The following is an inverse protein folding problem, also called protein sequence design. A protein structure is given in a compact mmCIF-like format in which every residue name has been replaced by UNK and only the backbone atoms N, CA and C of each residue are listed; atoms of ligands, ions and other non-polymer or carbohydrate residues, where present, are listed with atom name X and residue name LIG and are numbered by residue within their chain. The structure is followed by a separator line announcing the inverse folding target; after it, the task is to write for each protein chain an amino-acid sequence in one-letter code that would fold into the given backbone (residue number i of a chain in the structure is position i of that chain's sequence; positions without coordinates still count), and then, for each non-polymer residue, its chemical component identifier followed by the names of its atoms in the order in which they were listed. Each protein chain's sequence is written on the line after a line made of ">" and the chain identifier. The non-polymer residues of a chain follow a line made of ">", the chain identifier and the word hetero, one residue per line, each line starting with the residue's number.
data_IF_860472855282
#
_entry.id   IF_860472855282
#
_cell.length_a   1.000
_cell.length_b   1.000
_cell.length_c   1.000
_cell.angle_alpha   90.00
_cell.angle_beta   90.00
_cell.angle_gamma   90.00
#
_symmetry.space_group_name_H-M   'P 1'
#
loop_
_entity.id
_entity.type
_entity.pdbx_description
1 polymer ?
#
# COMPACT_ATOMS: atom_id res chain seq x y z
N UNK A 1 -10.72 5.85 5.65
CA UNK A 1 -9.36 5.92 5.26
C UNK A 1 -9.13 6.84 6.60
N UNK A 2 -7.87 6.57 7.22
CA UNK A 2 -6.80 7.24 8.40
C UNK A 2 -5.60 7.74 8.14
N UNK A 3 -5.24 9.12 8.74
CA UNK A 3 -3.84 9.63 8.04
C UNK A 3 -2.62 9.78 8.87
N UNK A 4 -1.87 9.19 8.09
CA UNK A 4 -0.79 8.59 8.84
C UNK A 4 0.16 10.45 9.29
N UNK A 5 -0.01 10.90 11.09
CA UNK A 5 0.26 12.35 11.03
C UNK A 5 1.98 12.45 11.19
N UNK A 6 2.48 11.26 11.29
CA UNK A 6 4.03 11.30 11.67
C UNK A 6 4.42 10.45 10.40
N UNK A 7 4.93 11.83 9.59
CA UNK A 7 5.60 11.16 8.33
C UNK A 7 7.20 10.24 8.12
N UNK A 8 7.79 10.41 9.17
CA UNK A 8 9.15 9.85 9.23
C UNK A 8 8.89 8.47 9.27
N UNK A 9 7.62 7.87 10.14
CA UNK A 9 7.37 6.44 9.91
C UNK A 9 6.57 6.17 8.74
N UNK A 10 6.30 6.83 8.07
CA UNK A 10 5.69 6.86 6.65
C UNK A 10 6.87 6.55 5.47
N UNK A 11 7.90 7.62 5.75
CA UNK A 11 9.01 7.42 5.20
C UNK A 11 9.89 6.41 5.40
N UNK A 12 9.92 5.64 6.95
CA UNK A 12 10.66 4.48 6.83
C UNK A 12 9.96 3.53 6.22
N UNK A 13 8.99 3.52 6.40
CA UNK A 13 7.77 2.30 5.61
C UNK A 13 7.94 2.00 4.06
N UNK A 14 7.80 3.33 3.50
CA UNK A 14 7.52 2.93 2.29
C UNK A 14 9.31 2.74 1.85
N UNK A 15 10.52 3.04 2.57
CA UNK A 15 11.96 2.96 1.97
C UNK A 15 12.13 1.06 2.36
N UNK A 16 11.41 0.97 3.36
CA UNK A 16 11.28 -0.60 3.39
C UNK A 16 10.90 -1.37 2.83
N UNK A 17 9.77 -1.18 1.91
CA UNK A 17 9.42 -1.61 1.00
C UNK A 17 9.76 -1.59 0.03
N UNK A 18 10.20 -0.21 -0.85
CA UNK A 18 10.95 -0.23 -2.20
C UNK A 18 12.45 0.42 -2.61
N UNK A 19 13.38 0.34 -1.00
CA UNK A 19 14.46 0.41 -0.78
C UNK A 19 15.31 2.02 -1.11
N UNK A 20 16.62 1.74 -0.44
CA UNK A 20 16.81 3.81 0.09
C UNK A 20 16.67 4.20 -1.34
N UNK A 21 17.03 3.95 -2.31
CA UNK A 21 17.10 4.51 -3.44
C UNK A 21 16.31 4.64 -4.73
N UNK A 22 15.01 4.33 -4.25
CA UNK A 22 14.27 4.76 -5.43
C UNK A 22 13.33 5.98 -5.09
N UNK A 23 12.91 6.53 -5.78
CA UNK A 23 11.83 7.96 -5.68
C UNK A 23 10.58 7.59 -5.78
N UNK A 24 10.26 8.23 -5.35
CA UNK A 24 8.65 7.79 -4.67
C UNK A 24 7.53 8.66 -4.68
N UNK A 25 6.04 8.30 -4.74
CA UNK A 25 4.77 9.43 -4.71
C UNK A 25 4.41 8.65 -3.21
N UNK A 26 4.78 8.62 -2.31
CA UNK A 26 3.27 8.44 -0.98
C UNK A 26 1.93 8.97 -0.61
N UNK A 27 0.83 8.76 -0.21
CA UNK A 27 0.20 9.52 0.49
C UNK A 27 0.21 8.99 2.09
N UNK A 28 -0.01 10.17 2.40
CA UNK A 28 -0.29 9.85 4.33
C UNK A 28 -1.62 9.82 4.75
N UNK A 29 -1.52 8.35 4.31
CA UNK A 29 -2.98 7.83 4.57
C UNK A 29 -3.02 6.32 4.18
N UNK A 30 -3.88 5.63 5.13
CA UNK A 30 -4.46 4.46 4.78
C UNK A 30 -5.68 4.16 4.13
N UNK A 31 -6.01 2.91 3.20
CA UNK A 31 -7.26 3.40 2.26
C UNK A 31 -8.13 1.72 2.89
N UNK A 32 -9.17 2.04 2.45
CA UNK A 32 -9.97 0.73 2.62
C UNK A 32 -9.83 -0.07 1.09
N UNK A 33 -9.59 -0.95 0.79
CA UNK A 33 -9.42 -1.39 -0.42
C UNK A 33 -10.52 -1.05 -1.43
N UNK A 34 -11.56 -0.95 -0.96
CA UNK A 34 -13.42 -0.48 -1.56
C UNK A 34 -13.20 1.36 -2.09
N UNK A 35 -12.09 1.94 -1.41
CA UNK A 35 -11.62 3.28 -1.61
C UNK A 35 -10.42 3.59 -2.66
N UNK A 36 -10.50 2.11 -3.33
CA UNK A 36 -8.77 2.21 -3.87
C UNK A 36 -8.99 3.41 -5.39
N UNK A 37 -10.43 3.19 -5.96
CA UNK A 37 -10.77 3.71 -7.19
C UNK A 37 -12.25 4.45 -7.10
N UNK A 38 -12.37 5.69 -7.81
CA UNK A 38 -13.61 6.51 -7.82
C UNK A 38 -14.11 5.23 -9.19
N UNK A 39 -16.03 6.63 -9.13
CA UNK A 39 -16.77 6.04 -9.91
C UNK A 39 -16.34 6.66 -11.28
N UNK A 40 -15.13 7.26 -11.73
CA UNK A 40 -14.48 7.44 -12.87
C UNK A 40 -13.41 6.65 -13.65
N UNK A 41 -12.85 5.48 -12.75
CA UNK A 41 -11.95 4.67 -12.65
C UNK A 41 -10.70 5.05 -12.01
N UNK A 42 -10.75 5.97 -11.92
CA UNK A 42 -9.56 6.84 -11.42
C UNK A 42 -9.04 6.56 -9.96
N UNK A 43 -7.93 6.18 -9.65
CA UNK A 43 -7.42 5.73 -8.80
C UNK A 43 -6.73 6.50 -7.83
N UNK A 44 -6.64 6.54 -6.00
CA UNK A 44 -5.94 7.63 -5.39
C UNK A 44 -4.42 7.85 -5.79
N UNK A 45 -3.69 6.71 -5.91
CA UNK A 45 -2.78 7.26 -6.94
C UNK A 45 -2.38 8.28 -8.37
N UNK A 46 -3.53 8.09 -9.00
CA UNK A 46 -3.50 9.51 -10.30
C UNK A 46 -3.87 10.57 -9.92
N UNK A 47 -4.64 10.63 -8.33
CA UNK A 47 -5.10 11.92 -8.16
C UNK A 47 -3.72 12.44 -7.58
N UNK A 48 -3.18 11.53 -6.58
CA UNK A 48 -1.55 12.35 -5.98
C UNK A 48 -1.03 12.72 -7.29
N UNK A 49 -0.88 12.00 -8.34
CA UNK A 49 0.30 12.30 -9.41
C UNK A 49 -0.02 13.15 -10.10
N UNK A 50 -1.73 13.37 -10.31
CA UNK A 50 -2.00 14.59 -11.11
C UNK A 50 -2.47 15.85 -10.03
N UNK A 51 -2.41 15.83 -8.71
CA UNK A 51 -1.96 16.76 -7.81
C UNK A 51 -0.42 17.35 -8.17
N UNK A 52 0.60 16.42 -7.86
CA UNK A 52 2.22 16.30 -8.09
C UNK A 52 2.33 17.74 -9.40
N UNK A 53 1.77 17.06 -10.70
CA UNK A 53 2.04 17.27 -12.05
C UNK A 53 1.49 19.19 -11.87
N UNK A 54 0.61 19.07 -11.49
CA UNK A 54 -0.10 20.68 -11.75
C UNK A 54 0.08 21.49 -10.59
N UNK A 55 1.10 21.11 -9.95
CA UNK A 55 2.31 21.93 -9.38
C UNK A 55 3.25 22.53 -9.49
N UNK A 56 3.90 21.96 -10.86
CA UNK A 56 5.49 22.55 -11.21
C UNK A 56 5.67 22.17 -12.52
N UNK A 57 4.16 21.61 -13.11
CA UNK A 57 4.64 20.99 -14.79
C UNK A 57 5.13 19.60 -14.69
N UNK A 58 5.70 19.08 -14.06
CA UNK A 58 5.56 17.24 -13.90
C UNK A 58 7.16 17.22 -13.82
N UNK A 59 7.92 18.34 -13.03
CA UNK A 59 9.30 18.87 -12.83
C UNK A 59 9.29 17.12 -11.75
N UNK A 60 8.63 17.68 -10.85
CA UNK A 60 8.85 16.49 -9.47
C UNK A 60 8.91 14.98 -9.85
N UNK A 61 7.70 14.88 -11.11
CA UNK A 61 7.75 13.56 -11.48
C UNK A 61 8.87 13.01 -12.02
N UNK A 62 9.30 13.36 -12.96
CA UNK A 62 10.59 13.76 -13.84
C UNK A 62 11.93 14.00 -12.86
N UNK A 63 11.92 13.78 -11.64
CA UNK A 63 12.51 13.80 -10.36
C UNK A 63 12.61 12.25 -9.63
N UNK A 64 11.68 12.60 -9.52
CA UNK A 64 11.23 10.42 -8.94
C UNK A 64 11.39 9.55 -9.76
N UNK A 65 11.27 9.85 -10.86
CA UNK A 65 11.72 9.23 -12.37
C UNK A 65 12.78 8.63 -12.06
N UNK A 66 14.12 10.00 -11.48
CA UNK A 66 15.48 9.57 -12.28
C UNK A 66 15.72 9.25 -10.60
N UNK A 67 15.39 8.76 -9.66
CA UNK A 67 15.34 8.85 -8.51
C UNK A 67 15.85 9.79 -7.68
N UNK A 68 16.01 10.81 -8.12
CA UNK A 68 15.97 12.35 -7.14
C UNK A 68 15.52 12.74 -6.09
N UNK A 69 14.83 12.18 -5.89
CA UNK A 69 13.23 12.67 -5.07
C UNK A 69 12.14 11.91 -4.89
N UNK A 70 11.86 12.29 -3.28
CA UNK A 70 10.61 11.73 -2.85
C UNK A 70 9.59 12.26 -2.43
N UNK A 71 8.43 12.04 -2.22
CA UNK A 71 7.36 12.79 -1.62
C UNK A 71 6.43 12.45 -0.86
N UNK A 72 5.78 12.52 0.01
CA UNK A 72 4.76 12.83 0.45
C UNK A 72 3.26 13.52 0.11
N UNK A 73 2.59 13.11 -0.35
CA UNK A 73 1.28 13.66 -1.10
C UNK A 73 0.08 14.13 0.21
N UNK A 74 0.16 14.92 0.62
CA UNK A 74 -1.15 14.88 1.64
C UNK A 74 -2.96 14.35 1.20
N UNK A 75 -3.66 13.70 2.03
CA UNK A 75 -4.50 12.67 1.44
C UNK A 75 -5.47 14.21 1.25
N UNK A 76 -5.62 14.74 2.31
CA UNK A 76 -6.89 16.36 2.01
C UNK A 76 -6.72 17.07 1.27
N UNK A 77 -5.55 16.81 0.11
CA UNK A 77 -5.70 17.59 -1.04
C UNK A 77 -6.40 16.57 -2.58
N UNK A 78 -6.72 15.80 -2.16
CA UNK A 78 -7.11 14.52 -2.94
C UNK A 78 -8.45 14.47 -3.57
N UNK A 79 -9.18 14.97 -2.31
CA UNK A 79 -10.81 14.82 -2.59
C UNK A 79 -11.22 13.47 -2.23
N UNK A 80 -10.49 12.88 -1.41
CA UNK A 80 -10.76 11.10 -1.15
C UNK A 80 -11.87 10.72 -1.14
N UNK A 81 -12.22 11.29 -0.12
CA UNK A 81 -13.69 10.83 0.61
C UNK A 81 -15.01 11.42 -0.16
N UNK A 82 -14.68 12.60 -1.17
CA UNK A 82 -16.01 12.78 -1.90
C UNK A 82 -16.17 11.85 -3.05
N UNK A 83 -15.10 11.45 -3.76
CA UNK A 83 -15.02 10.35 -5.12
C UNK A 83 -15.06 9.20 -5.20
N UNK A 84 -14.20 8.45 -3.73
CA UNK A 84 -14.27 7.16 -3.73
C UNK A 84 -15.70 6.43 -3.39
N UNK A 85 -16.41 6.09 -3.83
CA UNK A 85 -17.55 5.09 -3.92
C UNK A 85 -16.69 3.67 -3.70
N UNK A 86 -17.63 2.89 -2.84
CA UNK A 86 -17.60 1.41 -2.50
C UNK A 86 -17.89 0.76 -3.28
N UNK A 87 -16.84 0.19 -4.15
CA UNK A 87 -16.38 -0.73 -4.96
C UNK A 87 -17.47 -1.79 -4.35
N UNK A 88 -18.35 -2.48 -5.84
CA UNK A 88 -19.71 -3.59 -5.82
C UNK A 88 -18.46 -4.77 -5.92
N UNK A 89 -17.51 -5.40 -5.04
CA UNK A 89 -17.20 -6.24 -4.24
C UNK A 89 -17.74 -6.92 -3.11
N UNK A 90 -17.68 -8.69 -2.99
CA UNK A 90 -18.77 -8.59 -1.70
C UNK A 90 -17.20 -9.80 -1.30
N UNK A 91 -15.84 -9.68 -1.22
CA UNK A 91 -14.56 -10.80 -0.48
C UNK A 91 -14.40 -9.82 0.76
N UNK A 92 -14.67 -9.07 0.80
CA UNK A 92 -14.33 -8.57 2.51
C UNK A 92 -15.95 -8.50 3.14
N UNK A 93 -17.25 -9.13 2.51
CA UNK A 93 -18.09 -9.30 3.32
C UNK A 93 -17.83 -10.36 4.68
N UNK A 94 -18.29 -10.25 5.51
CA UNK A 94 -18.20 -10.78 7.13
C UNK A 94 -19.20 -12.21 6.75
N UNK A 95 -20.36 -12.06 5.83
CA UNK A 95 -21.08 -13.50 5.87
C UNK A 95 -20.02 -14.12 4.99
N UNK A 96 -19.19 -13.91 4.00
CA UNK A 96 -18.69 -14.96 2.87
C UNK A 96 -17.57 -15.22 3.82
N UNK A 97 -16.55 -14.04 4.15
CA UNK A 97 -15.26 -14.23 5.16
C UNK A 97 -15.09 -13.94 6.31
N UNK A 98 -15.40 -14.78 7.46
CA UNK A 98 -15.41 -14.40 8.85
C UNK A 98 -14.71 -14.22 9.32
N UNK A 99 -13.70 -13.51 8.77
CA UNK A 99 -12.22 -13.05 9.49
C UNK A 99 -12.24 -11.00 9.20
N UNK A 100 -13.35 -10.96 8.76
CA UNK A 100 -13.72 -9.67 8.40
C UNK A 100 -14.72 -9.08 9.69
N UNK A 101 -15.37 -10.65 9.97
CA UNK A 101 -15.92 -9.95 11.58
C UNK A 101 -14.47 -9.31 12.46
N UNK A 102 -13.45 -9.50 12.30
CA UNK A 102 -12.64 -9.27 13.48
C UNK A 102 -11.30 -7.97 12.84
N UNK A 103 -11.21 -8.21 11.80
CA UNK A 103 -10.46 -7.58 11.00
C UNK A 103 -10.93 -6.42 9.64
N UNK A 104 -10.70 -5.09 9.82
CA UNK A 104 -10.90 -4.54 9.21
C UNK A 104 -9.23 -4.54 8.05
N UNK A 105 -9.82 -4.39 7.13
CA UNK A 105 -8.50 -4.51 5.67
C UNK A 105 -8.01 -2.91 5.13
N UNK A 106 -6.79 -2.66 5.37
CA UNK A 106 -6.63 -1.40 5.22
C UNK A 106 -5.10 -1.35 4.02
N UNK A 107 -4.41 -0.23 3.39
CA UNK A 107 -3.88 -0.92 2.30
C UNK A 107 -2.66 0.63 2.64
N UNK A 108 -1.81 0.47 2.44
CA UNK A 108 -0.95 1.88 2.55
C UNK A 108 0.25 1.86 0.65
N UNK A 109 -0.59 3.10 0.39
CA UNK A 109 -0.30 3.60 -1.49
C UNK A 109 0.93 4.06 -1.09
N UNK A 110 1.94 3.58 -2.21
CA UNK A 110 2.87 4.40 -2.81
C UNK A 110 2.72 4.15 -4.63
N UNK A 111 3.64 4.88 -4.92
CA UNK A 111 4.02 5.15 -6.39
C UNK A 111 5.63 5.29 -6.78
N UNK A 112 6.01 3.97 -6.96
CA UNK A 112 7.62 4.42 -7.68
C UNK A 112 7.47 3.72 -9.18
N UNK A 113 9.22 4.02 -9.78
CA UNK A 113 8.77 4.09 -11.49
C UNK A 113 9.38 2.59 -11.51
N UNK A 114 8.85 1.71 -12.29
CA UNK A 114 9.51 0.34 -12.59
C UNK A 114 10.78 1.18 -13.69
N UNK A 115 12.05 0.80 -12.87
CA UNK A 115 13.33 0.79 -14.00
C UNK A 115 13.65 -0.22 -15.04
N UNK A 116 13.26 -1.22 -14.94
CA UNK A 116 13.24 -2.38 -15.15
C UNK A 116 12.61 -3.27 -14.80
N UNK A 117 11.59 -4.46 -16.05
CA UNK A 117 10.94 -5.40 -15.90
C UNK A 117 11.62 -6.25 -15.51
N UNK A 118 13.02 -6.63 -14.64
CA UNK A 118 13.84 -7.78 -14.87
C UNK A 118 14.22 -7.46 -13.18
N UNK A 119 14.04 -6.43 -12.79
CA UNK A 119 14.53 -5.80 -11.42
C UNK A 119 14.09 -6.38 -10.09
N UNK A 120 13.76 -7.64 -9.78
CA UNK A 120 12.93 -8.31 -9.03
C UNK A 120 12.61 -6.80 -7.42
N UNK A 121 11.12 -6.74 -7.26
CA UNK A 121 10.99 -5.91 -6.10
C UNK A 121 11.65 -5.71 -4.72
N UNK A 122 12.29 -4.86 -4.29
CA UNK A 122 13.25 -4.87 -3.25
C UNK A 122 11.91 -5.76 -2.19
N UNK A 123 10.89 -5.66 -1.07
CA UNK A 123 10.09 -6.25 -0.73
C UNK A 123 10.33 -7.43 -1.02
N UNK A 124 10.32 -8.13 -2.34
CA UNK A 124 10.47 -9.47 -2.52
C UNK A 124 11.92 -10.30 -2.14
N UNK A 125 12.91 -9.11 -2.49
CA UNK A 125 14.09 -9.79 -2.16
C UNK A 125 14.60 -9.44 -0.94
N UNK A 126 13.83 -9.17 -0.12
CA UNK A 126 14.12 -8.83 1.42
C UNK A 126 13.40 -10.01 2.19
N UNK A 127 12.05 -10.64 1.55
CA UNK A 127 11.17 -11.28 1.96
C UNK A 127 11.83 -13.31 1.78
N UNK A 128 12.55 -12.92 0.59
CA UNK A 128 13.38 -14.35 -0.25
C UNK A 128 14.23 -14.59 0.49
N UNK A 129 15.01 -13.22 1.13
CA UNK A 129 16.63 -13.51 2.16
C UNK A 129 16.03 -14.13 3.15
N UNK A 130 15.55 -13.50 3.91
CA UNK A 130 14.64 -14.14 5.32
C UNK A 130 14.25 -15.21 5.07
N UNK A 131 13.41 -16.25 4.26
CA UNK A 131 13.15 -17.31 3.82
C UNK A 131 14.49 -18.36 3.65
N UNK A 132 15.04 -18.00 2.92
CA UNK A 132 16.40 -18.20 2.64
C UNK A 132 17.22 -18.70 3.94
N UNK A 133 16.97 -18.03 5.30
CA UNK A 133 18.09 -17.84 5.96
C UNK A 133 17.53 -18.41 7.15
N UNK A 134 16.49 -18.65 7.59
CA UNK A 134 15.11 -18.82 8.71
C UNK A 134 14.24 -19.46 8.44
N UNK A 135 13.48 -19.50 7.31
CA UNK A 135 12.65 -20.33 6.90
C UNK A 135 11.24 -19.69 7.32
N UNK A 136 11.09 -18.14 7.43
CA UNK A 136 10.06 -17.30 7.45
C UNK A 136 10.66 -15.87 7.32
N UNK A 137 9.74 -14.91 7.09
CA UNK A 137 10.19 -13.73 7.11
C UNK A 137 9.64 -12.92 8.22
N UNK A 138 9.49 -13.08 9.40
CA UNK A 138 8.36 -12.82 10.41
C UNK A 138 9.66 -11.26 10.65
N UNK A 139 10.97 -11.18 10.64
CA UNK A 139 11.58 -9.92 11.17
C UNK A 139 11.13 -8.77 9.98
N UNK A 140 11.40 -8.72 8.99
CA UNK A 140 10.81 -8.03 7.86
C UNK A 140 9.51 -7.90 7.78
N UNK A 141 8.64 -8.92 8.36
CA UNK A 141 7.04 -8.30 8.40
C UNK A 141 7.01 -7.13 10.15
N UNK A 142 7.86 -7.44 10.83
CA UNK A 142 7.39 -7.30 12.05
C UNK A 142 7.78 -5.77 12.35
N UNK A 143 9.21 -5.68 11.23
CA UNK A 143 9.26 -3.92 11.23
C UNK A 143 7.89 -3.19 10.52
N UNK A 144 7.44 -3.40 9.54
CA UNK A 144 6.06 -2.69 9.23
C UNK A 144 5.01 -2.81 10.61
N UNK A 145 4.96 -3.97 10.94
CA UNK A 145 3.81 -4.01 12.10
C UNK A 145 4.59 -2.62 13.06
N UNK A 146 5.78 -2.48 13.47
CA UNK A 146 5.86 -2.17 14.53
C UNK A 146 5.86 -0.17 14.39
N UNK A 147 5.78 -0.13 12.97
CA UNK A 147 5.68 0.92 12.74
C UNK A 147 4.41 1.70 12.31
N UNK A 148 3.55 1.02 11.00
CA UNK A 148 2.20 0.72 11.61
C UNK A 148 1.29 1.26 13.24
N UNK A 149 1.79 0.64 13.69
CA UNK A 149 1.45 0.83 15.05
C UNK A 149 1.11 1.70 15.31
N UNK A 150 2.39 2.67 15.16
CA UNK A 150 2.39 3.94 15.85
C UNK A 150 1.35 4.90 15.61
N UNK A 151 0.78 4.74 14.11
CA UNK A 151 0.20 5.21 13.19
C UNK A 151 -1.90 4.89 12.96
N UNK A 152 -1.60 3.55 13.38
CA UNK A 152 -3.23 2.95 13.45
C UNK A 152 -3.47 3.03 14.89
N UNK A 153 -4.89 2.74 15.49
CA UNK A 153 -5.39 2.18 16.30
C UNK A 153 -5.62 0.79 16.68
N UNK A 154 -5.41 -0.06 17.46
CA UNK A 154 -5.35 -1.30 18.20
C UNK A 154 -4.35 -2.36 17.48
N UNK A 155 -4.44 -3.40 17.11
CA UNK A 155 -3.61 -4.19 16.85
C UNK A 155 -3.69 -4.31 15.05
N UNK A 156 -2.33 -4.02 15.13
CA UNK A 156 -2.07 -4.18 13.29
C UNK A 156 -0.86 -5.48 13.14
N UNK A 157 -1.79 -5.84 11.73
CA UNK A 157 -0.73 -7.08 11.09
C UNK A 157 -0.67 -6.42 9.30
N UNK A 158 0.24 -6.76 8.90
CA UNK A 158 0.61 -6.89 7.87
C UNK A 158 0.41 -8.51 6.88
N UNK A 159 -0.45 -8.16 6.58
CA UNK A 159 -0.64 -9.75 5.17
C UNK A 159 -0.36 -9.91 4.13
N UNK A 160 0.95 -8.88 4.06
CA UNK A 160 1.04 -8.66 2.66
C UNK A 160 1.60 -7.89 1.90
N UNK A 161 2.28 -8.07 0.76
CA UNK A 161 2.66 -6.70 -0.24
C UNK A 161 2.70 -7.43 -1.66
N UNK A 162 2.23 -6.36 -2.35
CA UNK A 162 1.61 -6.35 -3.75
C UNK A 162 1.76 -5.41 -4.49
N UNK A 163 1.74 -5.34 -5.98
CA UNK A 163 1.42 -4.37 -7.03
C UNK A 163 -0.24 -4.12 -7.30
N UNK A 164 -0.61 -3.04 -7.10
CA UNK A 164 -1.72 -2.98 -7.91
C UNK A 164 -1.86 -3.13 -9.02
N UNK A 165 -2.85 -4.23 -9.80
CA UNK A 165 -3.57 -4.46 -10.77
C UNK A 165 -4.71 -3.55 -11.21
N UNK A 166 -4.54 -2.35 -12.07
CA UNK A 166 -6.10 -1.59 -11.97
C UNK A 166 -6.85 -2.64 -12.80
N UNK A 167 -6.41 -3.83 -14.06
CA UNK A 167 -7.48 -4.32 -14.09
C UNK A 167 -8.03 -5.49 -13.92
N UNK A 168 -7.16 -6.16 -12.55
CA UNK A 168 -8.07 -7.15 -11.84
C UNK A 168 -7.67 -6.47 -10.32
N UNK A 169 -8.91 -5.67 -10.28
CA UNK A 169 -9.16 -5.00 -9.08
C UNK A 169 -8.73 -5.93 -7.79
N UNK A 170 -10.09 -7.06 -7.85
CA UNK A 170 -10.21 -8.32 -7.19
C UNK A 170 -9.04 -8.85 -6.38
N UNK A 171 -7.65 -9.19 -7.16
CA UNK A 171 -6.76 -9.51 -6.76
C UNK A 171 -6.16 -9.49 -5.61
N UNK A 172 -5.76 -8.18 -5.42
CA UNK A 172 -5.33 -7.72 -4.27
C UNK A 172 -6.23 -8.25 -3.12
N UNK A 173 -7.65 -8.14 -3.04
CA UNK A 173 -8.34 -8.74 -1.65
C UNK A 173 -8.61 -9.94 -2.09
N UNK A 174 -8.25 -10.90 -2.72
CA UNK A 174 -8.54 -12.20 -2.82
C UNK A 174 -6.75 -12.53 -1.97
N UNK A 175 -6.20 -12.32 -2.62
CA UNK A 175 -4.40 -11.93 -1.92
C UNK A 175 -4.49 -12.24 -0.59
N UNK A 176 -5.27 -11.11 0.09
CA UNK A 176 -5.09 -11.09 1.33
C UNK A 176 -6.24 -11.79 2.32
N UNK A 177 -7.27 -12.31 1.24
CA UNK A 177 -8.50 -13.34 1.97
C UNK A 177 -7.40 -14.77 2.02
N UNK A 178 -7.36 -15.33 0.97
CA UNK A 178 -6.74 -16.82 1.06
C UNK A 178 -5.19 -16.42 1.87
N UNK A 179 -4.43 -15.56 2.17
CA UNK A 179 -3.37 -15.66 2.78
C UNK A 179 -3.85 -15.64 4.39
N UNK A 180 -4.98 -15.31 4.96
CA UNK A 180 -5.51 -15.33 6.60
C UNK A 180 -5.94 -16.56 6.66
N UNK A 181 -6.54 -17.54 5.22
CA UNK A 181 -7.59 -18.92 5.43
C UNK A 181 -6.00 -19.51 5.44
N UNK A 182 -5.13 -20.13 4.80
CA UNK A 182 -4.39 -20.62 4.72
C UNK A 182 -3.28 -20.57 6.13
N UNK A 183 -3.32 -18.97 6.92
CA UNK A 183 -1.99 -18.92 7.31
C UNK A 183 -2.78 -18.73 9.28
N UNK A 184 -3.95 -18.46 9.13
CA UNK A 184 -4.27 -17.89 10.41
C UNK A 184 -5.71 -18.48 10.85
N UNK A 185 -6.43 -18.56 9.21
CA UNK A 185 -7.57 -19.76 9.78
C UNK A 185 -6.95 -21.42 10.67
N UNK A 186 -7.15 -20.85 12.34
CA UNK A 186 -7.14 -22.27 12.44
C UNK A 186 -8.01 -23.31 12.20
N UNK A 187 -7.33 -24.42 11.07
CA UNK A 187 -8.61 -25.71 10.64
C UNK A 187 -8.71 -26.42 12.35
#
# INVERSE_FOLDING_TARGET
>A
MQKISNHNDLVEIIRNTIGNRKGYIAIDSIFHPYNLINHKGATAWDLAWFWLYAQDQGKIISEIARNETATIVPSENLNLLENFRIWPNDNLNPHKNKQYDKFVPFVLPYLTYSIDDKDEEHWVKMINAELQLQGHAHKYIENFNRVLSNNVEGHVMTLGFGEFNRENLDDLINKFTDFYDQNMSRK
#
